data_IF_767787127619
#
_entry.id   IF_767787127619
#
_cell.length_a   1.000
_cell.length_b   1.000
_cell.length_c   1.000
_cell.angle_alpha   90.00
_cell.angle_beta   90.00
_cell.angle_gamma   90.00
#
_symmetry.space_group_name_H-M   'P 1'
#
loop_
_entity.id
_entity.type
_entity.pdbx_description
1 polymer ?
#
# COMPACT_ATOMS: atom_id res chain seq x y z
N UNK A 1 73.37 6.71 6.42
CA UNK A 1 72.61 6.00 5.73
C UNK A 1 71.14 6.61 6.49
N UNK A 2 70.25 6.77 5.63
CA UNK A 2 68.82 7.70 6.40
C UNK A 2 67.98 6.47 6.14
N UNK A 3 67.04 5.85 7.28
CA UNK A 3 66.05 5.06 7.08
C UNK A 3 64.52 5.83 7.04
N UNK A 4 64.26 5.44 6.04
CA UNK A 4 62.86 6.48 5.74
C UNK A 4 61.53 6.06 6.72
N UNK A 5 61.71 7.36 7.70
CA UNK A 5 60.67 7.66 8.10
C UNK A 5 59.23 7.79 7.50
N UNK A 6 58.65 6.98 6.98
CA UNK A 6 57.63 7.31 5.51
C UNK A 6 56.17 5.97 5.52
N UNK A 7 56.02 4.97 5.98
CA UNK A 7 55.66 3.68 6.19
C UNK A 7 54.49 3.68 6.96
N UNK A 8 54.82 3.91 8.07
CA UNK A 8 53.50 4.08 9.21
C UNK A 8 52.77 5.03 9.22
N UNK A 9 52.56 6.23 8.36
CA UNK A 9 51.11 7.53 8.20
C UNK A 9 50.17 7.01 6.82
N UNK A 10 50.52 5.76 6.37
CA UNK A 10 49.67 5.40 5.70
C UNK A 10 48.21 4.38 5.54
N UNK A 11 49.10 3.67 6.65
CA UNK A 11 48.04 2.72 7.67
C UNK A 11 47.34 3.18 8.79
N UNK A 12 47.19 4.29 9.47
CA UNK A 12 46.15 5.32 9.95
C UNK A 12 45.40 6.20 9.04
N UNK A 13 45.51 6.45 7.43
CA UNK A 13 44.43 7.40 6.99
C UNK A 13 43.60 6.49 6.06
N UNK A 14 43.81 5.16 6.21
CA UNK A 14 42.85 4.06 5.53
C UNK A 14 41.71 3.70 6.78
N UNK A 15 41.82 3.60 8.30
CA UNK A 15 40.85 3.14 8.71
C UNK A 15 40.25 4.05 8.88
N UNK A 16 40.04 5.85 8.84
CA UNK A 16 39.38 6.92 9.69
C UNK A 16 38.03 7.18 8.52
N UNK A 17 37.64 6.32 7.95
CA UNK A 17 37.04 6.49 7.00
C UNK A 17 35.44 5.06 6.53
N UNK A 18 35.55 4.56 7.73
CA UNK A 18 34.18 3.82 8.11
C UNK A 18 34.15 4.66 9.09
N UNK A 19 33.02 5.78 8.42
CA UNK A 19 31.81 6.55 9.06
C UNK A 19 30.82 4.78 9.01
N UNK A 20 30.51 4.98 10.72
CA UNK A 20 29.57 4.41 11.14
C UNK A 20 28.43 4.85 10.83
N UNK A 21 27.85 4.51 9.75
CA UNK A 21 26.62 5.08 9.58
C UNK A 21 25.24 4.49 10.19
N UNK A 22 24.89 4.97 11.26
CA UNK A 22 24.11 4.24 12.16
C UNK A 22 23.06 3.55 11.84
N UNK A 23 22.69 2.38 11.71
CA UNK A 23 21.77 1.78 11.36
C UNK A 23 20.85 1.38 12.64
N UNK A 24 19.60 2.40 12.02
CA UNK A 24 18.31 2.08 13.11
C UNK A 24 17.64 0.72 13.07
N UNK A 25 16.91 -0.21 13.90
CA UNK A 25 16.48 -1.71 13.97
C UNK A 25 15.50 -1.85 14.47
N UNK A 26 14.08 -2.03 14.24
CA UNK A 26 13.07 -3.00 15.09
C UNK A 26 12.37 -3.72 14.95
N UNK A 27 11.00 -3.50 15.35
CA UNK A 27 9.82 -4.44 14.82
C UNK A 27 8.87 -4.02 15.59
N UNK A 28 7.92 -3.50 15.17
CA UNK A 28 6.51 -3.64 15.60
C UNK A 28 5.02 -3.61 14.32
N UNK A 29 4.20 -4.02 14.95
CA UNK A 29 2.67 -4.48 13.60
C UNK A 29 3.36 -5.32 13.07
N UNK A 30 3.79 -6.74 13.25
CA UNK A 30 4.69 -7.05 13.05
C UNK A 30 5.54 -6.79 11.14
N UNK A 31 6.21 -5.73 11.29
CA UNK A 31 7.01 -5.28 10.63
C UNK A 31 8.24 -5.61 11.06
N UNK A 32 8.91 -5.82 10.49
CA UNK A 32 10.51 -5.15 10.70
C UNK A 32 11.07 -3.61 9.97
N UNK A 33 11.76 -3.28 10.74
CA UNK A 33 12.20 -1.95 10.06
C UNK A 33 13.70 -1.46 10.00
N UNK A 34 14.31 -1.36 8.90
CA UNK A 34 15.51 -0.94 9.32
C UNK A 34 15.91 0.48 8.08
N UNK A 35 16.56 1.39 8.72
CA UNK A 35 16.76 3.05 8.34
C UNK A 35 18.13 3.32 8.71
N UNK A 36 18.74 3.88 7.56
CA UNK A 36 19.92 4.22 7.39
C UNK A 36 20.10 6.15 6.50
N UNK A 37 20.77 7.01 7.47
CA UNK A 37 20.91 8.19 6.70
C UNK A 37 22.30 8.55 6.61
N UNK A 38 22.73 8.40 4.72
CA UNK A 38 24.29 8.63 4.58
C UNK A 38 24.79 10.03 4.28
N UNK A 39 23.47 11.15 4.90
CA UNK A 39 24.20 12.53 5.19
C UNK A 39 23.05 13.06 3.59
N UNK A 40 23.07 11.89 2.74
CA UNK A 40 21.99 12.66 1.26
C UNK A 40 20.52 11.94 1.08
N UNK A 41 20.87 10.84 1.45
CA UNK A 41 19.45 10.08 1.26
C UNK A 41 19.24 9.73 2.54
N UNK A 42 17.94 8.81 2.86
CA UNK A 42 17.34 8.15 3.81
C UNK A 42 17.07 6.99 3.29
N UNK A 43 17.43 5.67 3.35
CA UNK A 43 16.84 4.73 3.12
C UNK A 43 16.10 3.97 4.11
N UNK A 44 15.26 3.07 3.66
CA UNK A 44 14.23 2.50 5.03
C UNK A 44 13.94 0.98 3.90
N UNK A 45 14.14 0.15 4.70
CA UNK A 45 13.60 -1.26 4.12
C UNK A 45 12.89 -1.73 5.29
N UNK A 46 11.51 -2.35 5.05
CA UNK A 46 10.25 -2.36 5.77
C UNK A 46 10.33 -4.34 5.14
N UNK A 47 10.47 -5.14 6.54
CA UNK A 47 10.35 -6.84 6.03
C UNK A 47 9.29 -7.46 7.05
N UNK A 48 8.65 -8.74 6.17
CA UNK A 48 7.28 -9.16 7.03
C UNK A 48 7.33 -10.53 6.51
N UNK A 49 7.30 -11.47 7.46
CA UNK A 49 6.88 -12.83 7.15
C UNK A 49 5.93 -13.54 7.57
N UNK A 50 4.78 -12.45 7.78
CA UNK A 50 3.14 -12.42 7.99
C UNK A 50 2.72 -12.34 7.19
N UNK A 51 2.12 -13.22 6.71
CA UNK A 51 0.98 -13.68 5.39
C UNK A 51 0.14 -12.35 5.33
N UNK A 52 -0.78 -12.10 6.63
CA UNK A 52 -1.84 -11.08 6.84
C UNK A 52 -0.95 -9.77 6.45
N UNK A 53 -0.01 -9.53 6.94
CA UNK A 53 1.06 -7.79 6.93
C UNK A 53 1.01 -8.01 5.14
N UNK A 54 1.79 -9.38 4.66
CA UNK A 54 2.20 -9.49 2.84
C UNK A 54 0.41 -8.62 2.65
N UNK A 55 -0.52 -9.40 2.63
CA UNK A 55 -1.76 -8.73 1.85
C UNK A 55 -2.20 -7.98 2.38
N UNK A 56 -1.74 -7.12 3.67
CA UNK A 56 -2.57 -5.67 3.56
C UNK A 56 -1.70 -5.04 3.02
N UNK A 57 -0.44 -4.64 2.99
CA UNK A 57 0.76 -4.07 2.32
C UNK A 57 0.68 -4.25 0.97
N UNK A 58 0.49 -5.37 0.25
CA UNK A 58 0.38 -5.51 -1.32
C UNK A 58 -1.07 -5.00 -1.94
N UNK A 59 -2.07 -4.83 -0.98
CA UNK A 59 -3.78 -5.34 -1.40
C UNK A 59 -3.51 -3.55 -0.97
N UNK A 60 -3.61 -2.86 0.04
CA UNK A 60 -3.93 -1.78 0.95
C UNK A 60 -3.15 -0.86 0.50
N UNK A 61 -1.68 -1.06 0.07
CA UNK A 61 -0.61 -0.20 0.42
C UNK A 61 -0.27 0.69 1.74
N UNK A 62 0.58 0.80 2.19
CA UNK A 62 1.42 1.91 3.21
C UNK A 62 1.92 2.82 2.89
N UNK A 63 1.46 4.14 3.73
CA UNK A 63 2.14 5.19 3.65
C UNK A 63 3.24 5.29 4.34
N UNK A 64 4.55 5.64 4.31
CA UNK A 64 5.71 6.28 4.70
C UNK A 64 5.27 7.76 5.02
N UNK A 65 5.40 7.94 6.36
CA UNK A 65 5.28 9.10 6.80
C UNK A 65 6.99 9.93 7.15
N UNK A 66 7.31 11.27 6.76
CA UNK A 66 8.20 11.90 7.72
C UNK A 66 8.27 13.24 7.87
N UNK A 67 8.32 12.95 9.28
CA UNK A 67 8.62 14.58 10.24
C UNK A 67 10.12 14.74 10.76
N UNK A 68 10.13 15.94 10.36
CA UNK A 68 11.91 16.54 11.12
C UNK A 68 11.76 17.03 12.03
N UNK A 69 10.48 17.53 12.81
CA UNK A 69 10.41 17.74 13.98
C UNK A 69 9.99 16.81 15.10
N UNK A 70 9.99 15.38 14.68
CA UNK A 70 9.77 13.98 15.84
C UNK A 70 8.29 14.54 16.32
N UNK A 71 7.50 14.97 15.90
CA UNK A 71 6.20 15.17 16.09
C UNK A 71 4.94 14.54 15.30
N UNK A 72 5.48 13.91 14.85
CA UNK A 72 4.92 12.64 14.21
C UNK A 72 3.56 13.14 12.96
N UNK A 73 3.86 14.59 12.54
CA UNK A 73 2.90 15.32 11.44
C UNK A 73 3.00 14.27 10.20
N UNK A 74 1.91 14.70 9.54
CA UNK A 74 1.73 14.10 8.22
C UNK A 74 1.79 14.40 7.10
N UNK A 75 3.02 15.71 7.09
CA UNK A 75 3.02 16.49 5.83
C UNK A 75 3.75 16.11 4.76
N UNK A 76 5.04 15.09 5.35
CA UNK A 76 6.05 14.89 4.09
C UNK A 76 5.63 13.12 4.17
N UNK A 77 5.43 12.56 3.17
CA UNK A 77 4.84 10.99 2.55
C UNK A 77 5.00 10.42 1.51
N UNK A 78 5.01 9.41 1.14
CA UNK A 78 5.15 8.14 0.34
C UNK A 78 4.20 7.24 0.14
N UNK A 79 3.13 7.20 -0.53
CA UNK A 79 1.99 5.97 -0.74
C UNK A 79 2.49 5.05 -1.82
N UNK A 80 2.62 4.22 -0.94
CA UNK A 80 3.14 2.50 -1.82
C UNK A 80 2.17 1.29 -1.62
N UNK A 81 2.11 0.36 -2.80
CA UNK A 81 1.82 0.82 -3.87
C UNK A 81 0.35 1.80 -3.91
N UNK A 82 0.01 2.35 -4.80
CA UNK A 82 -1.08 3.65 -5.42
C UNK A 82 -1.68 2.91 -6.44
N UNK A 83 -3.34 1.91 -5.94
CA UNK A 83 -3.95 1.42 -6.87
C UNK A 83 -4.59 2.17 -7.32
N UNK A 84 -4.81 2.28 -8.84
CA UNK A 84 -5.30 3.02 -9.90
C UNK A 84 -6.72 3.08 -9.58
N UNK A 85 -7.37 4.17 -9.17
CA UNK A 85 -9.01 3.57 -9.04
C UNK A 85 -9.54 2.92 -10.38
N UNK A 86 -10.49 1.84 -9.61
CA UNK A 86 -10.96 1.04 -10.49
C UNK A 86 -11.86 1.75 -11.76
N UNK A 87 -12.09 1.71 -13.41
CA UNK A 87 -13.26 2.67 -13.66
C UNK A 87 -14.25 2.08 -13.28
N UNK A 88 -15.02 2.32 -12.77
CA UNK A 88 -16.76 2.54 -12.35
C UNK A 88 -16.80 1.40 -13.50
N UNK A 89 -17.46 -0.08 -13.11
CA UNK A 89 -17.54 -0.78 -14.03
C UNK A 89 -19.00 -0.34 -14.78
N UNK A 90 -18.65 0.45 -15.84
CA UNK A 90 -19.79 0.50 -16.95
C UNK A 90 -19.68 -1.41 -17.25
N UNK A 91 -21.34 -1.71 -17.47
CA UNK A 91 -21.81 -2.24 -18.29
C UNK A 91 -21.13 -4.04 -17.37
N UNK A 92 -21.79 -4.48 -16.62
CA UNK A 92 -21.91 -5.71 -16.60
C UNK A 92 -21.95 -6.67 -17.76
N UNK A 93 -21.02 -7.58 -18.67
CA UNK A 93 -21.24 -8.01 -19.41
C UNK A 93 -22.16 -9.27 -19.17
N UNK A 94 -23.37 -9.84 -19.49
CA UNK A 94 -24.57 -10.60 -19.07
C UNK A 94 -23.66 -11.97 -18.30
N UNK A 95 -24.01 -12.41 -17.47
CA UNK A 95 -23.70 -13.25 -16.84
C UNK A 95 -23.70 -14.54 -17.38
N UNK A 96 -22.96 -15.43 -18.65
CA UNK A 96 -22.92 -16.77 -19.18
C UNK A 96 -22.60 -17.64 -17.78
N UNK A 97 -23.28 -18.97 -17.85
CA UNK A 97 -22.80 -19.88 -16.99
C UNK A 97 -21.75 -20.41 -17.15
N UNK A 98 -21.04 -20.24 -15.45
CA UNK A 98 -19.94 -21.43 -15.18
C UNK A 98 -20.42 -21.42 -13.64
N UNK A 99 -20.88 -22.10 -13.34
CA UNK A 99 -21.26 -22.81 -12.23
C UNK A 99 -20.76 -24.34 -12.10
N UNK A 100 -19.57 -24.70 -12.60
CA UNK A 100 -18.72 -25.90 -12.39
C UNK A 100 -17.38 -26.36 -11.95
N UNK A 101 -17.51 -26.96 -10.49
CA UNK A 101 -15.98 -26.66 -9.75
C UNK A 101 -15.53 -25.87 -8.72
N UNK A 102 -17.08 -26.14 -7.55
CA UNK A 102 -16.20 -25.31 -6.29
C UNK A 102 -16.59 -26.64 -5.40
N UNK A 103 -15.90 -27.78 -5.53
CA UNK A 103 -15.80 -28.79 -4.50
C UNK A 103 -14.23 -28.74 -4.02
N UNK A 104 -14.04 -28.84 -3.03
CA UNK A 104 -12.62 -28.54 -2.64
C UNK A 104 -11.30 -27.62 -2.93
N UNK A 105 -11.83 -26.26 -2.56
CA UNK A 105 -11.22 -25.42 -2.51
C UNK A 105 -11.21 -25.27 -0.50
N UNK A 106 -10.65 -25.58 -0.03
CA UNK A 106 -9.91 -25.49 1.43
C UNK A 106 -9.56 -24.33 1.39
N UNK A 107 -9.86 -23.19 2.38
CA UNK A 107 -9.78 -21.78 2.41
C UNK A 107 -8.40 -21.41 2.40
N UNK A 108 -7.60 -21.42 0.83
CA UNK A 108 -6.46 -20.84 0.54
C UNK A 108 -6.85 -19.22 0.50
N UNK A 109 -6.04 -18.23 1.58
CA UNK A 109 -6.26 -16.99 1.32
C UNK A 109 -5.62 -16.85 -0.06
N UNK A 110 -5.80 -15.01 -0.82
CA UNK A 110 -5.34 -15.13 -1.61
C UNK A 110 -3.30 -15.41 -1.86
N UNK A 111 -3.26 -15.59 -3.26
CA UNK A 111 -2.03 -15.59 -3.79
C UNK A 111 -1.22 -14.53 -3.88
N UNK A 112 0.15 -14.46 -2.83
CA UNK A 112 0.54 -13.55 -2.56
C UNK A 112 1.68 -13.64 -3.66
N UNK A 113 2.03 -14.31 -4.61
CA UNK A 113 2.83 -14.30 -5.70
C UNK A 113 1.85 -13.55 -6.71
N UNK A 114 0.52 -13.93 -7.33
CA UNK A 114 -0.23 -13.21 -7.87
C UNK A 114 -0.82 -11.57 -7.59
N UNK A 115 -0.25 -11.71 -6.41
CA UNK A 115 -0.53 -10.06 -6.22
C UNK A 115 0.81 -8.95 -6.18
N UNK A 116 2.02 -9.82 -6.19
CA UNK A 116 3.44 -8.92 -6.48
C UNK A 116 3.06 -8.61 -7.62
N UNK A 117 2.86 -10.07 -8.90
CA UNK A 117 3.19 -9.70 -10.36
C UNK A 117 1.96 -8.61 -10.69
N UNK A 118 0.95 -8.67 -10.24
CA UNK A 118 0.21 -7.30 -10.31
C UNK A 118 0.56 -6.07 -9.36
N UNK A 119 1.10 -6.03 -8.87
CA UNK A 119 1.85 -4.84 -7.79
C UNK A 119 2.04 -3.86 -8.67
N UNK A 120 1.02 -2.78 -8.88
CA UNK A 120 1.08 -1.15 -9.67
C UNK A 120 2.71 -0.66 -9.35
N UNK A 121 3.02 -0.34 -10.33
CA UNK A 121 4.41 0.36 -10.52
C UNK A 121 4.24 1.75 -10.06
N UNK A 122 3.43 2.30 -9.59
CA UNK A 122 2.97 3.51 -9.50
C UNK A 122 2.71 3.70 -7.83
N UNK A 123 3.26 5.20 -7.26
CA UNK A 123 3.58 5.82 -6.21
C UNK A 123 2.80 7.02 -6.10
N UNK A 124 2.34 8.03 -5.32
CA UNK A 124 2.17 9.59 -4.62
C UNK A 124 3.61 9.67 -3.66
N UNK A 125 3.74 10.95 -3.75
CA UNK A 125 4.70 11.67 -2.95
C UNK A 125 4.02 12.83 -2.83
N UNK A 126 3.77 13.39 -1.18
CA UNK A 126 3.29 14.45 -0.81
C UNK A 126 4.12 15.31 -0.05
N UNK A 127 4.18 16.67 -0.37
CA UNK A 127 5.29 17.72 0.72
C UNK A 127 4.18 18.81 0.89
N UNK A 128 3.79 18.56 1.98
CA UNK A 128 2.35 19.95 2.22
C UNK A 128 1.47 19.48 1.84
N UNK A 129 1.01 20.71 1.18
CA UNK A 129 0.11 20.52 0.15
C UNK A 129 0.46 19.99 -1.15
N UNK A 130 1.10 20.13 -1.37
CA UNK A 130 1.97 19.60 -2.84
C UNK A 130 1.64 17.84 -2.96
N UNK A 131 0.94 17.72 -4.16
CA UNK A 131 1.49 16.16 -4.64
C UNK A 131 1.35 15.69 -5.44
N UNK A 132 2.09 15.06 -5.98
CA UNK A 132 2.51 14.36 -7.48
C UNK A 132 2.66 12.93 -7.36
N UNK A 133 1.90 12.20 -7.72
CA UNK A 133 1.84 10.79 -8.58
C UNK A 133 2.99 10.68 -9.92
N UNK A 134 3.52 9.14 -9.63
CA UNK A 134 4.96 9.37 -10.28
C UNK A 134 4.86 7.98 -10.21
N UNK A 135 6.02 7.37 -11.53
CA UNK A 135 6.00 5.40 -12.06
C UNK A 135 7.73 5.32 -11.22
N UNK A 136 7.65 4.60 -10.57
CA UNK A 136 8.77 3.75 -10.17
C UNK A 136 10.16 3.82 -10.76
N UNK A 137 9.73 3.47 -12.25
CA UNK A 137 10.56 3.09 -13.37
C UNK A 137 10.76 4.95 -14.00
N UNK A 138 9.59 5.59 -14.32
CA UNK A 138 9.88 6.90 -15.08
C UNK A 138 9.38 8.14 -13.69
N UNK A 139 10.31 8.11 -12.48
CA UNK A 139 10.63 9.50 -11.94
C UNK A 139 11.67 10.29 -12.04
N UNK A 140 11.51 11.57 -11.50
CA UNK A 140 12.49 12.60 -11.40
C UNK A 140 12.81 13.22 -10.33
N UNK A 141 12.24 12.08 -9.58
CA UNK A 141 12.15 13.00 -7.47
C UNK A 141 13.75 12.53 -7.18
N UNK A 142 14.13 11.51 -7.88
CA UNK A 142 15.09 10.25 -7.49
C UNK A 142 14.75 9.79 -6.22
N UNK A 143 13.75 9.66 -5.91
CA UNK A 143 12.66 8.41 -5.32
C UNK A 143 12.84 7.09 -5.67
N UNK A 144 13.66 6.18 -4.95
CA UNK A 144 13.46 3.96 -5.79
C UNK A 144 12.78 3.57 -4.39
N UNK A 145 12.03 2.87 -5.45
CA UNK A 145 11.46 2.20 -4.51
C UNK A 145 11.11 0.71 -5.17
N UNK A 146 11.92 -0.35 -4.49
CA UNK A 146 11.82 -1.78 -5.02
C UNK A 146 11.07 -2.93 -3.73
N UNK A 147 10.73 -3.78 -3.84
CA UNK A 147 10.58 -5.12 -3.31
C UNK A 147 11.12 -6.75 -3.56
N UNK A 148 11.10 -7.24 -2.80
CA UNK A 148 11.55 -8.62 -3.18
C UNK A 148 10.68 -9.60 -2.16
N UNK A 149 10.99 -10.26 -2.99
CA UNK A 149 9.38 -11.48 -2.30
C UNK A 149 10.07 -12.81 -2.74
N UNK A 150 10.46 -13.78 -1.63
CA UNK A 150 11.29 -15.41 -1.50
C UNK A 150 10.05 -15.99 -0.74
N UNK A 151 9.96 -16.73 -1.23
CA UNK A 151 9.26 -18.48 -0.15
C UNK A 151 10.00 -19.54 -0.56
N UNK A 152 10.28 -19.87 0.26
CA UNK A 152 11.04 -20.81 1.20
C UNK A 152 10.43 -21.90 2.06
N UNK A 153 10.70 -23.45 1.46
CA UNK A 153 10.18 -24.47 2.48
C UNK A 153 10.95 -24.30 3.85
N UNK A 154 11.80 -23.44 4.46
CA UNK A 154 12.63 -23.72 5.59
C UNK A 154 12.06 -22.53 6.48
N UNK A 155 11.85 -21.23 6.10
CA UNK A 155 11.67 -19.74 6.74
C UNK A 155 10.23 -19.17 6.22
N UNK A 156 9.20 -19.92 5.37
CA UNK A 156 8.45 -19.54 4.97
C UNK A 156 8.32 -18.09 3.90
N UNK A 157 7.41 -17.80 3.50
CA UNK A 157 7.27 -16.56 2.36
C UNK A 157 7.75 -15.35 3.77
N UNK A 158 8.84 -14.67 2.79
CA UNK A 158 9.09 -12.78 3.30
C UNK A 158 9.16 -12.15 2.19
N UNK A 159 8.48 -10.48 1.98
CA UNK A 159 8.41 -9.94 1.81
C UNK A 159 9.43 -8.66 2.26
N UNK A 160 10.44 -7.80 1.07
CA UNK A 160 10.91 -6.76 1.49
C UNK A 160 10.38 -5.62 1.04
N UNK A 161 9.93 -4.65 1.28
CA UNK A 161 10.29 -3.05 0.68
C UNK A 161 11.52 -2.30 1.10
N UNK A 162 12.13 -1.89 0.05
CA UNK A 162 13.64 -0.83 0.07
C UNK A 162 12.87 0.54 -0.71
N UNK A 163 13.12 1.54 0.62
CA UNK A 163 12.80 3.09 -0.34
C UNK A 163 14.01 3.68 -0.25
N UNK A 164 14.40 4.49 -0.78
CA UNK A 164 15.51 5.49 -1.17
C UNK A 164 15.08 6.77 -1.51
N UNK A 165 15.23 7.53 -0.51
CA UNK A 165 14.53 9.09 -0.62
C UNK A 165 15.59 10.22 -0.56
N UNK A 166 15.88 10.98 -1.13
CA UNK A 166 16.81 12.11 -0.59
C UNK A 166 16.49 13.04 0.29
N UNK A 167 16.67 13.36 1.17
CA UNK A 167 16.87 14.10 1.97
C UNK A 167 16.56 15.44 1.52
N UNK A 168 16.59 16.40 0.57
CA UNK A 168 15.73 17.59 -0.19
C UNK A 168 14.26 16.97 0.19
N UNK A 169 14.00 15.83 -0.31
CA UNK A 169 12.26 15.78 -0.48
C UNK A 169 11.54 15.14 1.06
N UNK A 170 12.20 15.60 1.81
CA UNK A 170 11.81 15.35 3.42
C UNK A 170 11.75 16.40 4.22
N UNK A 171 13.30 17.48 3.51
CA UNK A 171 12.80 18.78 4.31
C UNK A 171 14.09 20.00 3.29
N UNK A 172 13.38 21.26 3.47
CA UNK A 172 14.16 22.26 2.56
C UNK A 172 15.54 22.74 3.24
N UNK A 173 15.17 22.55 4.81
CA UNK A 173 16.88 22.62 5.52
C UNK A 173 17.50 21.25 5.31
N UNK A 174 18.52 21.87 4.38
CA UNK A 174 19.52 20.77 4.03
C UNK A 174 20.48 20.09 5.33
N UNK A 175 20.25 18.19 5.60
CA UNK A 175 21.08 17.64 6.03
C UNK A 175 20.77 17.43 7.71
N UNK A 176 19.64 18.51 8.53
CA UNK A 176 19.22 18.36 9.80
C UNK A 176 18.28 17.17 10.11
N UNK A 177 18.53 15.96 10.03
CA UNK A 177 17.32 15.52 10.61
C UNK A 177 17.23 14.02 11.56
N UNK A 178 18.58 15.27 12.54
CA UNK A 178 18.94 14.80 13.66
C UNK A 178 17.68 14.31 14.88
N UNK A 179 16.35 14.43 14.57
CA UNK A 179 14.98 14.55 14.90
C UNK A 179 14.07 14.01 14.29
N UNK A 180 14.77 13.17 12.99
CA UNK A 180 13.47 12.74 12.31
C UNK A 180 12.70 11.19 12.88
N UNK A 181 11.30 11.82 12.88
CA UNK A 181 10.59 10.25 12.74
C UNK A 181 9.89 9.74 12.21
N UNK A 182 9.72 8.60 11.36
CA UNK A 182 9.13 7.70 10.59
C UNK A 182 8.07 7.33 10.79
N UNK A 183 6.79 7.16 10.35
CA UNK A 183 5.79 7.11 10.45
C UNK A 183 5.45 5.82 9.46
N UNK A 184 4.95 4.82 9.89
CA UNK A 184 4.60 3.84 8.75
C UNK A 184 2.92 3.28 8.70
N UNK A 185 2.14 3.34 7.89
CA UNK A 185 0.60 3.46 8.29
C UNK A 185 -0.11 2.54 7.14
N UNK A 186 -0.79 1.78 7.50
CA UNK A 186 -1.72 1.46 5.83
C UNK A 186 -2.45 2.08 5.78
N UNK A 187 -2.43 2.30 4.20
CA UNK A 187 -3.18 2.74 3.32
C UNK A 187 -5.05 2.97 3.75
N UNK A 188 -5.63 3.93 4.27
CA UNK A 188 -6.95 3.65 4.43
C UNK A 188 -7.69 3.54 2.65
N UNK A 189 -8.38 2.46 2.50
CA UNK A 189 -8.72 2.45 1.06
C UNK A 189 -10.33 3.80 1.24
N UNK A 190 -9.93 4.82 1.22
CA UNK A 190 -11.68 5.62 0.83
C UNK A 190 -12.36 4.41 0.33
N UNK A 191 -13.74 4.00 1.13
CA UNK A 191 -14.46 3.36 0.31
C UNK A 191 -15.25 5.11 -0.17
N UNK A 192 -15.61 4.55 -1.37
CA UNK A 192 -16.44 6.01 -2.10
C UNK A 192 -17.90 5.00 -1.49
N UNK A 193 -18.18 5.97 0.03
CA UNK A 193 -19.81 5.88 0.62
C UNK A 193 -20.58 6.49 -1.29
N UNK A 194 -20.82 5.61 -2.09
CA UNK A 194 -21.77 5.85 -2.78
C UNK A 194 -22.49 6.85 -2.19
N UNK A 195 -22.56 7.65 -1.90
CA UNK A 195 -23.55 8.73 -1.49
C UNK A 195 -24.58 9.26 -2.64
N UNK A 196 -25.90 8.76 -2.26
CA UNK A 196 -27.20 9.07 -2.97
C UNK A 196 -26.73 9.61 -4.09
N UNK A 197 -27.25 8.96 -5.66
CA UNK A 197 -27.18 9.25 -6.80
C UNK A 197 -28.46 10.08 -5.91
N UNK A 198 -29.23 11.41 -6.51
CA UNK A 198 -30.55 12.29 -6.19
C UNK A 198 -31.13 11.12 -7.52
N UNK A 199 -32.11 10.93 -6.58
CA UNK A 199 -33.15 10.09 -7.27
C UNK A 199 -33.57 11.42 -8.18
N UNK A 200 -33.13 11.41 -9.06
CA UNK A 200 -33.85 12.08 -10.26
C UNK A 200 -35.63 11.35 -10.58
N UNK A 201 -36.72 11.68 -10.06
CA UNK A 201 -37.22 11.96 -10.23
C UNK A 201 -37.53 12.28 -11.98
N UNK A 202 -37.28 12.21 -12.68
CA UNK A 202 -37.96 12.33 -14.48
C UNK A 202 -39.52 12.24 -14.79
N UNK A 203 -39.91 12.49 -13.58
CA UNK A 203 -41.38 12.91 -14.16
C UNK A 203 -41.02 14.31 -15.56
N UNK A 204 -41.37 13.97 -16.47
CA UNK A 204 -41.29 14.52 -18.06
C UNK A 204 -42.14 13.82 -18.97
N UNK A 205 -43.58 14.44 -19.37
CA UNK A 205 -44.19 13.84 -19.68
C UNK A 205 -44.52 14.98 -21.19
N UNK A 206 -44.16 14.43 -22.60
CA UNK A 206 -45.36 14.89 -23.79
C UNK A 206 -44.30 13.91 -24.92
N UNK A 207 -45.54 13.62 -25.84
CA UNK A 207 -45.50 12.62 -27.38
C UNK A 207 -45.28 11.51 -27.09
N UNK A 208 -45.93 10.59 -28.22
CA UNK A 208 -47.13 11.28 -29.07
C UNK A 208 -46.98 10.02 -30.20
N UNK A 209 -48.51 9.33 -30.37
CA UNK A 209 -48.76 8.39 -31.20
C UNK A 209 -48.44 7.10 -30.92
N UNK A 210 -49.58 5.84 -30.40
CA UNK A 210 -50.83 5.90 -31.26
C UNK A 210 -50.63 4.31 -32.03
N UNK A 211 -51.71 3.47 -31.92
CA UNK A 211 -52.12 2.31 -32.73
C UNK A 211 -51.34 1.15 -32.04
N UNK A 212 -51.55 0.19 -31.39
CA UNK A 212 -53.26 -0.35 -31.46
C UNK A 212 -53.09 -1.94 -31.81
N UNK A 213 -53.74 -3.05 -31.31
CA UNK A 213 -53.57 -4.21 -31.54
C UNK A 213 -53.90 -5.26 -30.42
N UNK A 214 -55.09 -5.87 -30.44
CA UNK A 214 -56.06 -6.86 -29.61
C UNK A 214 -55.66 -8.18 -29.20
N UNK A 215 -55.28 -9.14 -28.58
CA UNK A 215 -55.78 -10.60 -28.57
C UNK A 215 -55.59 -11.23 -27.17
N UNK A 216 -56.31 -11.45 -26.39
CA UNK A 216 -56.92 -12.71 -26.19
C UNK A 216 -55.89 -13.21 -24.77
N UNK A 217 -56.40 -13.50 -23.38
CA UNK A 217 -57.66 -14.58 -23.35
C UNK A 217 -57.01 -16.06 -23.14
N UNK A 218 -57.32 -16.34 -21.78
CA UNK A 218 -56.79 -17.72 -20.96
C UNK A 218 -56.80 -17.68 -19.44
N UNK A 219 -56.88 -18.43 -19.02
CA UNK A 219 -57.08 -18.80 -17.46
C UNK A 219 -55.94 -19.73 -17.54
N UNK A 220 -55.63 -19.40 -16.35
CA UNK A 220 -55.32 -20.79 -15.21
C UNK A 220 -54.01 -19.63 -14.40
N UNK A 221 -54.90 -19.95 -13.26
CA UNK A 221 -54.62 -21.44 -11.86
C UNK A 221 -52.98 -21.41 -11.40
N UNK A 222 -53.34 -21.32 -10.49
CA UNK A 222 -51.69 -21.23 -9.96
C UNK A 222 -50.99 -20.21 -8.84
N UNK A 223 -52.25 -20.88 -7.39
CA UNK A 223 -51.52 -20.03 -6.17
C UNK A 223 -49.89 -20.95 -6.25
N UNK A 224 -48.98 -20.40 -5.90
CA UNK A 224 -47.73 -20.40 -5.51
C UNK A 224 -46.78 -19.62 -4.44
N UNK A 225 -47.03 -19.24 -3.76
CA UNK A 225 -46.49 -19.15 -2.72
C UNK A 225 -44.71 -18.35 -2.61
N UNK A 226 -45.36 -17.22 -2.87
CA UNK A 226 -44.04 -15.96 -2.43
C UNK A 226 -43.83 -16.74 -0.57
N UNK A 227 -42.40 -17.28 -0.17
CA UNK A 227 -41.88 -16.87 0.87
C UNK A 227 -40.50 -17.17 0.70
N UNK A 228 -39.60 -16.03 1.25
CA UNK A 228 -38.76 -15.86 2.22
C UNK A 228 -37.34 -16.22 1.69
N UNK A 229 -36.51 -16.14 0.23
CA UNK A 229 -35.34 -16.61 0.00
C UNK A 229 -34.44 -15.54 0.58
N UNK A 230 -34.50 -15.53 1.77
CA UNK A 230 -33.86 -14.82 3.08
C UNK A 230 -32.18 -15.24 2.43
N UNK A 231 -31.47 -14.62 1.55
CA UNK A 231 -29.83 -14.79 1.59
C UNK A 231 -29.12 -14.55 3.00
N UNK A 232 -28.72 -15.32 3.81
CA UNK A 232 -28.12 -15.16 4.63
C UNK A 232 -27.30 -13.89 4.47
N UNK A 233 -27.31 -12.97 5.52
CA UNK A 233 -26.23 -11.81 5.50
C UNK A 233 -24.93 -12.39 5.25
N UNK A 234 -24.48 -12.12 3.80
CA UNK A 234 -22.92 -12.34 4.07
C UNK A 234 -22.58 -11.94 5.31
N UNK A 235 -22.10 -12.44 5.62
CA UNK A 235 -21.11 -12.06 7.43
C UNK A 235 -19.94 -11.48 6.64
N UNK A 236 -20.09 -10.32 6.94
CA UNK A 236 -18.77 -9.36 7.31
C UNK A 236 -17.97 -10.11 7.78
N UNK A 237 -16.89 -10.91 7.47
CA UNK A 237 -15.84 -11.59 7.67
C UNK A 237 -14.68 -10.00 7.59
N UNK A 238 -15.25 -9.10 8.13
CA UNK A 238 -13.76 -8.22 8.69
C UNK A 238 -13.05 -9.33 9.33
N UNK A 239 -12.13 -9.74 8.35
CA UNK A 239 -10.82 -10.60 8.25
C UNK A 239 -9.83 -9.36 9.06
N UNK A 240 -9.84 -9.65 10.77
CA UNK A 240 -9.25 -8.75 11.11
C UNK A 240 -8.23 -8.04 9.85
N UNK A 241 -8.24 -6.68 10.15
CA UNK A 241 -7.55 -6.15 9.08
C UNK A 241 -6.29 -5.95 9.88
N UNK A 242 -5.28 -6.31 9.46
CA UNK A 242 -4.24 -6.21 10.31
C UNK A 242 -3.44 -4.43 9.84
N UNK A 243 -3.66 -3.59 11.21
CA UNK A 243 -3.80 -2.44 11.01
C UNK A 243 -1.80 -1.96 11.52
N UNK A 244 -1.28 -1.69 10.56
CA UNK A 244 0.17 -1.22 10.19
C UNK A 244 -0.46 0.66 11.44
N UNK A 245 0.53 0.70 12.04
CA UNK A 245 0.13 2.20 12.39
C UNK A 245 1.56 2.21 13.73
N UNK A 246 2.35 2.64 13.32
CA UNK A 246 3.62 2.86 14.11
C UNK A 246 4.97 4.23 13.77
N UNK A 247 5.45 5.00 14.64
CA UNK A 247 6.32 5.81 14.88
C UNK A 247 8.16 5.01 15.13
N UNK A 248 8.37 5.50 14.65
CA UNK A 248 9.72 5.57 15.21
C UNK A 248 10.90 7.02 15.01
N UNK A 249 11.94 6.70 15.49
CA UNK A 249 12.80 7.51 15.27
C UNK A 249 14.00 7.32 15.12
N UNK A 250 15.10 7.93 14.18
CA UNK A 250 16.39 7.88 13.42
C UNK A 250 16.81 7.74 14.14
N UNK A 251 17.26 8.66 14.96
CA UNK A 251 18.06 8.79 16.34
C UNK A 251 17.36 8.44 17.60
N UNK A 252 17.24 7.29 18.27
CA UNK A 252 16.66 7.38 19.27
C UNK A 252 17.49 8.30 20.63
N UNK A 253 16.97 8.37 21.61
CA UNK A 253 17.44 9.27 22.68
C UNK A 253 18.86 7.78 23.55
N UNK A 254 20.04 7.48 23.76
CA UNK A 254 20.34 6.42 24.56
C UNK A 254 19.78 6.30 25.72
N UNK A 255 18.84 5.33 26.26
CA UNK A 255 18.49 5.23 27.55
C UNK A 255 20.18 5.29 28.67
N UNK A 256 19.56 6.13 29.41
CA UNK A 256 20.99 6.43 30.33
C UNK A 256 21.26 5.27 31.56
#
# INVERSE_FOLDING_TARGET
>A
MKLKLTTVLFLICTALIAQNKETFTGSEDNVEYKAIFDGQNVYLTLRTEFKETMQSMLHRGYTIYFDIKGKKKKNVSIQYPLKAERPEKGARPERGERRENRENSEQKGPDIAKMIENLPKKANYSYFDSSEDFNLDMNNLGIVMNYSYSENEEEGPVLEYHLKIPASKISTETGNLSKLSIGIVSTKQEQKNSQQKPNISMGGRQGGGGQGGRSGGGRSGGAGRGSGGGRPPQANTDSQVEKIDFWFKLYPKKKK
#
